data_IF_058304296724
#
_entry.id   IF_058304296724
#
_cell.length_a   1.000
_cell.length_b   1.000
_cell.length_c   1.000
_cell.angle_alpha   90.00
_cell.angle_beta   90.00
_cell.angle_gamma   90.00
#
_symmetry.space_group_name_H-M   'P 1'
#
loop_
_entity.id
_entity.type
_entity.pdbx_description
1 polymer ?
#
# COMPACT_ATOMS: atom_id res chain seq x y z
N UNK A 1 -4.94 56.71 -8.50
CA UNK A 1 -5.88 55.91 -7.96
C UNK A 1 -5.52 54.25 -8.51
N UNK A 2 -4.36 53.70 -7.27
CA UNK A 2 -3.62 52.70 -7.94
C UNK A 2 -3.69 51.29 -6.94
N UNK A 3 -4.54 50.90 -7.33
CA UNK A 3 -5.04 49.61 -6.06
C UNK A 3 -5.62 48.37 -6.86
N UNK A 4 -5.51 47.86 -7.66
CA UNK A 4 -6.00 46.43 -7.66
C UNK A 4 -5.31 45.23 -8.44
N UNK A 5 -4.60 45.86 -9.06
CA UNK A 5 -3.80 44.56 -10.44
C UNK A 5 -2.69 43.68 -9.46
N UNK A 6 -2.08 43.80 -8.75
CA UNK A 6 -1.39 43.17 -7.68
C UNK A 6 -2.17 42.00 -7.23
N UNK A 7 -3.38 42.58 -6.26
CA UNK A 7 -4.17 41.83 -5.24
C UNK A 7 -4.63 40.98 -6.14
N UNK A 8 -5.28 41.12 -7.24
CA UNK A 8 -6.38 40.30 -8.46
C UNK A 8 -5.18 38.94 -8.59
N UNK A 9 -4.19 39.23 -9.20
CA UNK A 9 -3.43 38.55 -9.74
C UNK A 9 -2.59 37.48 -8.39
N UNK A 10 -2.39 37.48 -7.73
CA UNK A 10 -2.02 36.94 -5.62
C UNK A 10 -3.21 36.24 -5.68
N UNK A 11 -4.73 36.82 -5.70
CA UNK A 11 -5.42 35.57 -5.56
C UNK A 11 -5.92 34.72 -6.32
N UNK A 12 -5.61 35.03 -7.69
CA UNK A 12 -5.95 34.09 -9.12
C UNK A 12 -4.90 33.00 -8.87
N UNK A 13 -3.62 32.79 -8.19
CA UNK A 13 -2.53 32.05 -7.85
C UNK A 13 -3.31 31.28 -6.68
N UNK A 14 -3.57 32.07 -5.55
CA UNK A 14 -4.05 31.22 -4.94
C UNK A 14 -4.92 30.34 -5.33
N UNK A 15 -6.10 30.87 -5.70
CA UNK A 15 -7.17 30.13 -6.05
C UNK A 15 -6.87 28.89 -7.13
N UNK A 16 -6.02 28.56 -7.88
CA UNK A 16 -5.45 27.74 -8.82
C UNK A 16 -4.70 26.91 -8.36
N UNK A 17 -4.07 27.34 -7.35
CA UNK A 17 -2.91 26.09 -6.53
C UNK A 17 -4.07 25.46 -5.50
N UNK A 18 -4.95 26.15 -4.86
CA UNK A 18 -6.30 25.28 -4.36
C UNK A 18 -6.82 24.73 -4.86
N UNK A 19 -7.46 24.91 -5.88
CA UNK A 19 -7.96 24.02 -6.79
C UNK A 19 -7.52 22.51 -7.83
N UNK A 20 -5.68 22.78 -8.02
CA UNK A 20 -5.02 21.73 -8.35
C UNK A 20 -4.55 20.90 -6.97
N UNK A 21 -4.84 21.32 -5.87
CA UNK A 21 -4.56 20.67 -4.09
C UNK A 21 -5.98 19.40 -4.13
N UNK A 22 -7.12 20.40 -4.49
CA UNK A 22 -8.46 19.35 -4.39
C UNK A 22 -8.39 18.92 -5.57
N UNK A 23 -8.50 18.95 -6.48
CA UNK A 23 -8.41 18.37 -7.69
C UNK A 23 -7.31 16.65 -7.46
N UNK A 24 -6.26 16.75 -6.51
CA UNK A 24 -5.41 15.88 -6.73
C UNK A 24 -6.03 14.78 -5.83
N UNK A 25 -7.19 15.02 -4.72
CA UNK A 25 -7.83 13.74 -4.20
C UNK A 25 -9.33 13.52 -4.80
N UNK A 26 -9.67 14.16 -5.53
CA UNK A 26 -10.68 14.04 -6.55
C UNK A 26 -10.70 13.19 -7.53
N UNK A 27 -11.08 11.96 -7.55
CA UNK A 27 -10.81 11.11 -8.64
C UNK A 27 -9.73 10.37 -9.36
N UNK A 28 -8.83 10.41 -8.42
CA UNK A 28 -7.98 8.68 -8.18
C UNK A 28 -9.42 7.90 -8.02
N UNK A 29 -9.98 7.09 -8.12
CA UNK A 29 -11.11 6.09 -7.62
C UNK A 29 -10.18 4.95 -7.27
N UNK A 30 -9.42 4.89 -6.72
CA UNK A 30 -8.24 3.51 -6.21
C UNK A 30 -9.75 2.07 -6.42
N UNK A 31 -10.93 2.25 -6.13
CA UNK A 31 -11.83 1.51 -6.11
C UNK A 31 -12.04 0.77 -7.49
N UNK A 32 -12.24 1.62 -8.72
CA UNK A 32 -12.09 1.57 -10.09
C UNK A 32 -11.32 0.60 -10.75
N UNK A 33 -9.86 0.34 -10.18
CA UNK A 33 -8.90 -0.14 -10.46
C UNK A 33 -8.55 -1.35 -9.84
N UNK A 34 -9.94 -1.84 -9.33
CA UNK A 34 -9.64 -2.80 -7.92
C UNK A 34 -9.10 -4.64 -8.53
N UNK A 35 -9.08 -4.60 -9.60
CA UNK A 35 -8.00 -5.79 -10.51
C UNK A 35 -6.41 -5.64 -10.47
N UNK A 36 -6.34 -4.81 -10.45
CA UNK A 36 -4.24 -4.91 -11.05
C UNK A 36 -3.13 -3.92 -9.55
N UNK A 37 -3.97 -3.61 -8.16
CA UNK A 37 -2.75 -2.92 -7.77
C UNK A 37 -2.06 -3.68 -6.77
N UNK A 38 -3.09 -4.63 -6.02
CA UNK A 38 -2.11 -5.87 -5.28
C UNK A 38 -2.39 -7.04 -6.10
N UNK A 39 -0.98 -7.74 -6.70
CA UNK A 39 -1.13 -8.95 -7.29
C UNK A 39 -1.57 -9.77 -5.78
N UNK A 40 -2.58 -11.00 -6.41
CA UNK A 40 -3.69 -11.46 -5.68
C UNK A 40 -2.45 -12.77 -5.06
N UNK A 41 -2.43 -12.92 -3.68
CA UNK A 41 -1.50 -13.66 -2.79
C UNK A 41 -1.92 -15.05 -3.56
N UNK A 42 -0.42 -15.73 -3.58
CA UNK A 42 -0.59 -17.80 -4.36
C UNK A 42 -1.42 -18.08 -3.49
N UNK A 43 -2.12 -19.30 -3.65
CA UNK A 43 -3.07 -19.85 -2.93
C UNK A 43 -2.41 -21.16 -2.79
N UNK A 44 -2.14 -21.58 -1.71
CA UNK A 44 -1.51 -23.05 -1.60
C UNK A 44 -2.45 -23.90 -0.82
N UNK A 45 -2.70 -25.20 -1.07
CA UNK A 45 -3.06 -26.00 -0.53
C UNK A 45 -2.86 -26.68 1.08
N UNK A 46 -3.42 -26.76 1.64
CA UNK A 46 -3.12 -27.21 3.40
C UNK A 46 -2.19 -28.51 2.94
N UNK A 47 -2.13 -29.29 2.05
CA UNK A 47 -0.98 -30.77 1.89
C UNK A 47 0.46 -29.97 1.53
N UNK A 48 0.34 -29.05 0.76
CA UNK A 48 1.29 -28.37 0.30
C UNK A 48 2.11 -27.04 1.82
N UNK A 49 1.32 -26.55 2.23
CA UNK A 49 1.95 -25.95 3.48
C UNK A 49 2.12 -27.08 4.93
N UNK A 50 1.73 -28.29 4.68
CA UNK A 50 1.90 -29.11 5.98
C UNK A 50 3.33 -29.87 5.72
N UNK A 51 3.85 -29.98 4.54
CA UNK A 51 4.70 -29.98 3.58
C UNK A 51 6.08 -29.06 3.71
N UNK A 52 5.44 -27.81 3.67
CA UNK A 52 6.75 -26.78 4.05
C UNK A 52 7.05 -26.56 5.48
N UNK A 53 6.11 -26.76 6.40
CA UNK A 53 5.62 -26.68 7.78
C UNK A 53 7.47 -27.45 8.33
N UNK A 54 6.86 -28.94 7.88
CA UNK A 54 7.96 -30.01 7.91
C UNK A 54 9.48 -30.47 7.34
N UNK A 55 9.41 -29.48 6.02
CA UNK A 55 10.59 -28.88 5.54
C UNK A 55 11.17 -28.14 6.62
N UNK A 56 11.00 -26.95 6.72
CA UNK A 56 11.16 -25.52 8.25
C UNK A 56 11.41 -26.60 9.32
N UNK A 57 10.81 -27.32 9.89
CA UNK A 57 11.02 -28.08 10.96
C UNK A 57 12.42 -29.54 10.90
N UNK A 58 13.01 -29.46 9.87
CA UNK A 58 14.03 -30.10 9.75
C UNK A 58 15.30 -29.21 9.79
N UNK A 59 15.52 -27.69 9.49
CA UNK A 59 16.58 -26.59 9.29
C UNK A 59 17.21 -26.91 10.78
N UNK A 60 18.72 -26.42 11.00
CA UNK A 60 19.24 -26.67 11.75
C UNK A 60 18.51 -25.13 12.57
N UNK A 61 18.83 -25.16 14.37
CA UNK A 61 18.51 -23.87 14.99
C UNK A 61 19.33 -23.09 14.44
N UNK A 62 18.84 -21.59 14.51
CA UNK A 62 19.06 -20.79 13.86
C UNK A 62 19.25 -20.25 12.67
N UNK A 63 18.65 -21.03 11.57
CA UNK A 63 18.23 -21.15 9.71
C UNK A 63 17.78 -19.36 9.98
N UNK A 64 18.48 -18.76 9.02
CA UNK A 64 18.39 -17.76 8.22
C UNK A 64 17.11 -17.77 7.52
N UNK A 65 16.51 -18.56 7.37
CA UNK A 65 15.15 -19.14 6.42
C UNK A 65 14.05 -19.46 7.90
N UNK A 66 13.92 -19.53 8.83
CA UNK A 66 12.60 -20.12 9.83
C UNK A 66 12.74 -18.48 10.28
N UNK A 67 13.68 -18.07 10.39
CA UNK A 67 14.06 -16.79 10.79
C UNK A 67 13.01 -15.29 9.73
N UNK A 68 13.35 -15.25 8.55
CA UNK A 68 12.84 -14.47 7.53
C UNK A 68 11.57 -15.31 7.17
N UNK A 69 10.71 -16.82 7.41
CA UNK A 69 9.35 -17.06 7.60
C UNK A 69 8.56 -16.28 8.37
N UNK A 70 9.42 -16.17 10.06
CA UNK A 70 8.70 -15.90 10.84
C UNK A 70 8.50 -14.22 10.50
N UNK A 71 8.85 -13.73 10.15
CA UNK A 71 9.19 -11.84 9.88
C UNK A 71 8.15 -11.62 8.63
N UNK A 72 7.96 -13.01 7.73
CA UNK A 72 7.01 -12.92 6.69
C UNK A 72 5.53 -13.13 7.40
N UNK A 73 5.69 -14.36 8.85
CA UNK A 73 3.92 -14.00 8.93
C UNK A 73 3.91 -13.21 9.27
N UNK A 74 5.03 -12.29 10.44
CA UNK A 74 4.71 -10.65 10.72
C UNK A 74 3.64 -9.98 9.90
N UNK A 75 4.42 -9.52 8.92
CA UNK A 75 4.51 -9.34 7.65
C UNK A 75 2.80 -8.95 6.77
N UNK A 76 2.66 -10.14 7.00
CA UNK A 76 1.39 -11.29 6.40
C UNK A 76 -0.24 -10.78 7.15
N UNK A 77 0.09 -10.81 8.52
CA UNK A 77 -0.65 -10.51 9.57
C UNK A 77 -1.12 -8.73 9.53
N UNK A 78 0.01 -8.12 9.23
CA UNK A 78 0.00 -6.44 9.30
C UNK A 78 -0.72 -6.29 8.03
N UNK A 79 -0.78 -6.63 6.75
CA UNK A 79 -1.21 -6.41 5.43
C UNK A 79 -2.92 -7.40 5.62
N UNK A 80 -3.03 -8.47 6.58
CA UNK A 80 -4.45 -8.68 6.72
C UNK A 80 -5.76 -7.51 7.36
N UNK A 81 -4.72 -7.05 8.70
CA UNK A 81 -5.00 -6.24 9.17
C UNK A 81 -5.64 -4.41 8.51
N UNK A 82 -4.84 -4.33 7.39
CA UNK A 82 -4.81 -3.05 6.58
C UNK A 82 -5.29 -3.40 5.48
N UNK A 83 -6.45 -5.11 5.07
CA UNK A 83 -7.12 -5.09 4.04
C UNK A 83 -8.18 -5.26 4.37
N UNK A 84 -8.75 -4.69 6.38
CA UNK A 84 -9.90 -4.40 6.45
C UNK A 84 -10.42 -3.40 6.66
#
# INVERSE_FOLDING_TARGET
MTYNNGCSMRRRVVLGLVAIWLSGCATADFKTRSVAICPPVADYSREFQARAAEELAMLPDGSSVVEMMADYAVMREQARQLSR
#
